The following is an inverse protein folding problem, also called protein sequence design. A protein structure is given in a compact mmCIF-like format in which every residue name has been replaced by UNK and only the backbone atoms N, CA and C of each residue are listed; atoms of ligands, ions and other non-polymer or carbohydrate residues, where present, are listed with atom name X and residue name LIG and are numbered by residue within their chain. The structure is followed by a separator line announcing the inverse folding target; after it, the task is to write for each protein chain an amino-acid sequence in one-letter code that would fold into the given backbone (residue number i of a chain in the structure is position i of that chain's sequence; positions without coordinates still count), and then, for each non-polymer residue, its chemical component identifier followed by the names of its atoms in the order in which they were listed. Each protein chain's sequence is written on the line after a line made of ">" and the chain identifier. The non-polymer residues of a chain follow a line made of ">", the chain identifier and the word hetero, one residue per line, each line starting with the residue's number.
data_IF_543993784323
#
_entry.id   IF_543993784323
#
_cell.length_a   1.000
_cell.length_b   1.000
_cell.length_c   1.000
_cell.angle_alpha   90.00
_cell.angle_beta   90.00
_cell.angle_gamma   90.00
#
_symmetry.space_group_name_H-M   'P 1'
#
loop_
_entity.id
_entity.type
_entity.pdbx_description
1 polymer ?
#
# COMPACT_ATOMS: atom_id res chain seq x y z
N UNK A 1 25.86 54.16 73.56
CA UNK A 1 25.96 53.06 73.26
C UNK A 1 24.78 52.86 73.65
N UNK A 2 24.08 52.67 72.12
CA UNK A 2 22.16 52.72 71.60
C UNK A 2 22.48 50.66 71.26
N UNK A 3 21.72 50.34 71.85
CA UNK A 3 21.64 48.48 70.77
C UNK A 3 20.59 48.42 70.54
N UNK A 4 20.24 49.03 69.04
CA UNK A 4 19.34 48.73 68.26
C UNK A 4 18.78 47.11 67.87
N UNK A 5 17.86 46.81 68.35
CA UNK A 5 17.07 45.69 68.39
C UNK A 5 16.50 45.45 66.70
N UNK A 6 16.91 44.65 66.03
CA UNK A 6 16.29 43.77 64.76
C UNK A 6 14.81 43.38 64.84
N UNK A 7 13.93 43.55 64.72
CA UNK A 7 12.32 42.35 64.91
C UNK A 7 12.23 41.89 63.66
N UNK A 8 12.60 40.76 62.66
CA UNK A 8 12.25 40.10 61.98
C UNK A 8 10.40 39.77 62.02
N UNK A 9 10.37 40.04 60.52
CA UNK A 9 8.95 40.41 60.40
C UNK A 9 8.60 38.31 60.49
N UNK A 10 7.59 38.16 60.76
CA UNK A 10 6.52 36.65 60.66
C UNK A 10 6.25 35.82 58.97
N UNK A 11 7.23 34.91 59.08
CA UNK A 11 6.67 34.86 57.69
C UNK A 11 4.91 34.48 57.32
N UNK A 12 4.51 34.73 56.16
CA UNK A 12 3.10 34.71 55.63
C UNK A 12 2.79 33.33 55.70
N UNK A 13 1.86 32.76 56.58
CA UNK A 13 1.14 31.67 57.13
C UNK A 13 0.23 31.52 55.52
N UNK A 14 0.60 30.04 55.17
CA UNK A 14 -0.14 29.65 53.55
C UNK A 14 -1.82 29.65 54.29
N UNK A 15 -2.30 29.78 53.05
CA UNK A 15 -3.88 29.85 53.22
C UNK A 15 -4.07 28.29 53.44
N UNK A 16 -5.10 27.51 54.26
CA UNK A 16 -5.30 26.42 53.81
C UNK A 16 -6.04 25.87 52.79
N UNK A 17 -6.10 25.37 52.08
CA UNK A 17 -6.66 25.27 50.92
C UNK A 17 -7.93 23.89 51.38
N UNK A 18 -9.04 24.21 51.86
CA UNK A 18 -9.76 22.75 52.29
C UNK A 18 -11.19 23.01 51.86
N UNK A 19 -10.69 22.43 50.20
CA UNK A 19 -11.74 22.19 49.43
C UNK A 19 -11.62 20.63 49.62
N UNK A 20 -13.29 19.87 49.87
CA UNK A 20 -13.02 18.81 49.80
C UNK A 20 -13.28 18.12 48.28
N UNK A 21 -11.99 17.81 47.40
CA UNK A 21 -11.52 16.95 46.40
C UNK A 21 -13.11 15.97 46.36
N UNK A 22 -13.44 16.42 45.47
CA UNK A 22 -14.79 15.59 44.61
C UNK A 22 -13.93 14.65 43.97
N UNK A 23 -13.79 13.28 44.53
CA UNK A 23 -13.39 12.21 44.20
C UNK A 23 -13.91 11.66 43.06
N UNK A 24 -13.83 11.99 41.78
CA UNK A 24 -15.01 11.49 40.59
C UNK A 24 -14.84 9.71 40.83
N UNK A 25 -15.75 9.21 41.28
CA UNK A 25 -16.17 7.89 41.31
C UNK A 25 -15.40 7.03 40.23
N UNK A 26 -15.16 5.94 40.27
CA UNK A 26 -14.04 5.39 39.10
C UNK A 26 -14.96 5.04 38.00
N UNK A 27 -15.10 5.44 36.82
CA UNK A 27 -16.38 4.65 35.66
C UNK A 27 -16.28 3.36 35.89
N UNK A 28 -17.08 2.92 36.38
CA UNK A 28 -17.82 1.28 36.24
C UNK A 28 -17.18 0.96 35.03
N UNK A 29 -16.24 -0.25 34.78
CA UNK A 29 -16.57 -0.51 33.27
C UNK A 29 -18.21 -1.12 32.74
N UNK A 30 -18.58 -0.29 31.76
CA UNK A 30 -20.17 -0.43 31.66
C UNK A 30 -19.89 -2.39 31.08
N UNK A 31 -20.37 -3.60 31.48
CA UNK A 31 -20.88 -4.41 31.44
C UNK A 31 -21.21 -4.65 29.94
N UNK A 32 -20.91 -4.93 29.09
CA UNK A 32 -21.27 -5.08 27.76
C UNK A 32 -21.73 -6.36 27.98
N UNK A 33 -23.24 -6.58 27.51
CA UNK A 33 -23.46 -8.12 28.05
C UNK A 33 -22.81 -8.71 26.80
N UNK A 34 -23.07 -9.75 27.43
CA UNK A 34 -22.54 -11.30 26.65
C UNK A 34 -23.02 -11.04 24.92
N UNK A 35 -23.85 -10.67 25.00
CA UNK A 35 -24.67 -10.29 23.61
C UNK A 35 -23.85 -9.52 22.37
N UNK A 36 -23.18 -8.50 23.38
CA UNK A 36 -22.23 -7.75 22.19
C UNK A 36 -20.99 -8.24 21.31
N UNK A 37 -20.67 -8.98 22.72
CA UNK A 37 -19.56 -9.82 21.57
C UNK A 37 -19.79 -11.00 20.76
N UNK A 38 -20.62 -11.55 21.43
CA UNK A 38 -21.32 -12.48 20.11
C UNK A 38 -21.74 -11.66 19.26
N UNK A 39 -22.62 -10.89 19.13
CA UNK A 39 -23.35 -10.04 17.83
C UNK A 39 -22.19 -10.18 17.19
N UNK A 40 -21.12 -8.97 17.70
CA UNK A 40 -19.69 -9.03 16.83
C UNK A 40 -19.41 -9.77 15.90
N UNK A 41 -19.20 -11.05 16.78
CA UNK A 41 -17.95 -11.99 15.93
C UNK A 41 -18.91 -12.71 14.98
N UNK A 42 -20.15 -12.92 15.40
CA UNK A 42 -21.31 -13.35 13.91
C UNK A 42 -21.35 -12.24 13.21
N UNK A 43 -21.53 -11.24 12.97
CA UNK A 43 -21.15 -9.86 11.49
C UNK A 43 -20.11 -9.97 11.31
N UNK A 44 -18.78 -10.31 12.04
CA UNK A 44 -17.44 -10.30 11.48
C UNK A 44 -17.27 -11.94 10.50
N UNK A 45 -17.99 -12.91 11.53
CA UNK A 45 -18.14 -14.24 10.63
C UNK A 45 -18.42 -14.47 9.53
N UNK A 46 -19.95 -13.79 8.97
CA UNK A 46 -20.43 -13.72 7.65
C UNK A 46 -19.91 -12.54 7.21
N UNK A 47 -18.93 -11.73 7.43
CA UNK A 47 -18.57 -10.79 6.46
C UNK A 47 -17.15 -11.15 5.99
N UNK A 48 -16.71 -12.59 6.84
CA UNK A 48 -15.50 -13.16 6.27
C UNK A 48 -15.67 -14.57 4.82
N UNK A 49 -17.08 -14.80 5.76
CA UNK A 49 -17.50 -15.75 4.93
C UNK A 49 -18.01 -15.33 3.41
N UNK A 50 -18.39 -13.83 3.54
CA UNK A 50 -19.34 -13.46 2.01
C UNK A 50 -17.63 -13.09 1.25
N UNK A 51 -16.51 -12.18 2.06
CA UNK A 51 -15.40 -12.10 1.19
C UNK A 51 -14.89 -12.82 0.39
N UNK A 52 -15.16 -14.11 1.16
CA UNK A 52 -13.97 -15.43 1.14
C UNK A 52 -14.71 -16.25 -0.15
N UNK A 53 -16.40 -15.88 -0.58
CA UNK A 53 -16.95 -16.69 -1.12
C UNK A 53 -16.55 -16.62 -2.42
N UNK A 54 -16.35 -15.09 -3.49
CA UNK A 54 -15.53 -15.36 -4.76
C UNK A 54 -14.30 -16.15 -4.82
N UNK A 55 -13.38 -16.00 -3.98
CA UNK A 55 -12.31 -16.55 -3.73
C UNK A 55 -12.38 -18.54 -3.94
N UNK A 56 -13.15 -18.51 -3.29
CA UNK A 56 -13.56 -20.59 -3.10
C UNK A 56 -14.32 -20.78 -4.25
N UNK A 57 -15.43 -19.81 -4.64
CA UNK A 57 -15.71 -19.72 -6.64
C UNK A 57 -14.39 -19.77 -7.19
N UNK A 58 -13.46 -19.48 -7.51
CA UNK A 58 -12.57 -19.14 -8.18
C UNK A 58 -11.48 -20.50 -8.43
N UNK A 59 -11.34 -20.68 -6.59
CA UNK A 59 -10.58 -22.29 -6.96
C UNK A 59 -11.28 -23.61 -7.45
N UNK A 60 -12.31 -23.05 -7.12
CA UNK A 60 -13.19 -24.18 -7.42
C UNK A 60 -13.16 -24.42 -9.15
N UNK A 61 -13.85 -22.83 -9.50
CA UNK A 61 -13.87 -22.71 -10.90
C UNK A 61 -12.60 -23.25 -11.84
N UNK A 62 -11.57 -22.78 -11.88
CA UNK A 62 -10.05 -22.84 -12.14
C UNK A 62 -9.58 -24.73 -11.79
N UNK A 63 -10.54 -25.14 -11.29
CA UNK A 63 -9.66 -27.11 -10.76
C UNK A 63 -10.38 -27.47 -11.69
N UNK A 64 -11.96 -27.48 -12.34
CA UNK A 64 -12.90 -27.94 -13.52
C UNK A 64 -12.18 -27.93 -14.74
N UNK A 65 -12.66 -28.84 -15.96
CA UNK A 65 -12.59 -28.49 -17.30
C UNK A 65 -13.43 -27.52 -18.02
N UNK A 66 -13.46 -27.56 -18.77
CA UNK A 66 -13.97 -26.16 -20.15
C UNK A 66 -15.54 -26.90 -19.79
N UNK A 67 -15.77 -27.86 -19.93
CA UNK A 67 -17.30 -28.19 -19.69
C UNK A 67 -18.23 -28.40 -18.87
N UNK A 68 -17.21 -28.35 -17.94
CA UNK A 68 -17.80 -28.27 -16.57
C UNK A 68 -18.00 -26.80 -15.87
N UNK A 69 -17.48 -25.99 -16.35
CA UNK A 69 -17.25 -24.58 -16.06
C UNK A 69 -18.79 -23.96 -16.22
N UNK A 70 -19.16 -24.44 -17.24
CA UNK A 70 -20.47 -23.68 -18.06
C UNK A 70 -21.30 -24.88 -17.59
N UNK A 71 -21.47 -25.86 -16.74
CA UNK A 71 -22.55 -27.26 -16.88
C UNK A 71 -23.04 -26.79 -15.58
N UNK A 72 -24.28 -27.96 -15.17
CA UNK A 72 -24.72 -28.18 -14.03
C UNK A 72 -23.89 -28.71 -13.04
N UNK A 73 -22.51 -29.29 -13.57
CA UNK A 73 -21.87 -30.62 -12.40
C UNK A 73 -21.02 -29.70 -12.37
N UNK A 74 -20.82 -28.56 -12.02
CA UNK A 74 -19.79 -27.98 -11.41
C UNK A 74 -19.24 -28.62 -10.42
N UNK A 75 -19.76 -29.50 -9.65
CA UNK A 75 -19.07 -29.50 -8.40
C UNK A 75 -19.06 -31.02 -8.37
N UNK A 76 -19.05 -31.95 -9.82
CA UNK A 76 -18.36 -33.29 -10.08
C UNK A 76 -16.68 -33.33 -10.14
N UNK A 77 -16.46 -34.08 -9.06
CA UNK A 77 -15.07 -34.20 -8.99
C UNK A 77 -14.37 -35.02 -10.52
N UNK A 78 -15.38 -35.76 -10.75
CA UNK A 78 -15.01 -36.25 -12.33
C UNK A 78 -14.44 -35.77 -13.40
N UNK A 79 -14.85 -34.10 -12.76
CA UNK A 79 -14.44 -33.31 -14.01
C UNK A 79 -13.25 -32.26 -13.21
N UNK A 80 -12.15 -32.99 -12.45
CA UNK A 80 -11.37 -32.36 -12.14
C UNK A 80 -9.45 -32.31 -12.80
N UNK A 81 -9.91 -31.21 -13.48
CA UNK A 81 -8.59 -30.68 -14.68
C UNK A 81 -7.69 -29.44 -14.28
N UNK A 82 -6.93 -29.63 -12.76
CA UNK A 82 -6.78 -28.13 -12.34
C UNK A 82 -4.87 -28.12 -12.76
N UNK A 83 -4.32 -29.25 -13.00
CA UNK A 83 -2.79 -29.54 -13.75
C UNK A 83 -2.93 -29.31 -15.03
N UNK A 84 -4.18 -29.41 -16.01
CA UNK A 84 -4.31 -29.52 -17.01
C UNK A 84 -4.69 -28.23 -17.79
N UNK A 85 -5.43 -27.56 -17.04
CA UNK A 85 -5.55 -26.11 -16.92
C UNK A 85 -4.27 -24.85 -16.68
N UNK A 86 -3.82 -25.41 -15.64
CA UNK A 86 -2.39 -24.54 -15.58
C UNK A 86 -1.27 -25.50 -16.69
N UNK A 87 -1.26 -26.53 -17.25
CA UNK A 87 -0.61 -26.52 -18.59
C UNK A 87 -1.18 -26.05 -19.68
N UNK A 88 -2.18 -26.08 -20.27
CA UNK A 88 -3.04 -25.32 -21.09
C UNK A 88 -2.40 -24.00 -20.98
N UNK A 89 -2.63 -23.09 -19.73
CA UNK A 89 -2.65 -21.51 -19.38
C UNK A 89 -0.94 -21.19 -19.95
N UNK A 90 -0.07 -22.04 -19.85
CA UNK A 90 1.32 -21.93 -19.61
C UNK A 90 2.08 -21.89 -21.34
N UNK A 91 0.89 -22.97 -22.01
CA UNK A 91 1.40 -23.48 -23.21
C UNK A 91 0.78 -22.08 -24.17
N UNK A 92 -0.35 -21.81 -24.11
CA UNK A 92 -1.03 -20.44 -24.89
C UNK A 92 -0.43 -19.26 -25.28
N UNK A 93 -0.76 -19.40 -26.64
CA UNK A 93 0.35 -18.47 -27.46
C UNK A 93 1.68 -17.97 -26.88
N UNK A 94 2.45 -19.01 -27.22
CA UNK A 94 3.53 -19.60 -26.92
C UNK A 94 3.97 -18.51 -25.64
N UNK A 95 3.41 -19.06 -24.47
CA UNK A 95 3.56 -18.90 -23.45
C UNK A 95 3.60 -17.34 -22.99
N UNK A 96 2.59 -16.65 -23.72
CA UNK A 96 2.68 -15.23 -23.40
C UNK A 96 1.66 -14.65 -21.76
N UNK A 97 1.11 -15.98 -21.16
CA UNK A 97 1.07 -15.23 -19.81
C UNK A 97 2.19 -15.55 -19.20
N UNK A 98 3.21 -16.46 -18.93
CA UNK A 98 4.56 -16.00 -17.94
C UNK A 98 5.11 -14.40 -18.55
N UNK A 99 4.89 -14.36 -19.69
CA UNK A 99 5.55 -12.93 -20.39
C UNK A 99 4.82 -11.86 -19.52
N UNK A 100 3.26 -11.69 -19.52
CA UNK A 100 2.65 -11.13 -18.98
C UNK A 100 2.64 -10.70 -17.32
N UNK A 101 2.87 -12.37 -16.80
CA UNK A 101 3.55 -11.97 -15.28
C UNK A 101 4.81 -11.59 -15.05
N UNK A 102 5.72 -12.08 -15.83
CA UNK A 102 7.05 -11.47 -15.03
C UNK A 102 6.67 -9.93 -15.49
N UNK A 103 6.23 -9.50 -16.93
CA UNK A 103 5.82 -7.90 -16.86
C UNK A 103 5.46 -7.04 -15.63
N UNK A 104 4.39 -7.59 -15.48
CA UNK A 104 3.88 -7.64 -14.25
C UNK A 104 4.50 -7.47 -12.66
N UNK A 105 5.02 -7.84 -12.37
CA UNK A 105 6.38 -7.99 -11.85
C UNK A 105 6.96 -7.08 -11.70
N UNK A 106 8.12 -7.19 -12.82
CA UNK A 106 8.73 -5.79 -13.46
C UNK A 106 8.04 -4.32 -12.91
N UNK A 107 6.80 -4.19 -13.61
CA UNK A 107 6.10 -2.88 -13.27
C UNK A 107 5.79 -2.83 -11.38
N UNK A 108 5.58 -4.01 -11.00
CA UNK A 108 4.73 -3.75 -10.40
C UNK A 108 5.79 -3.87 -8.78
N UNK A 109 6.69 -4.81 -8.84
CA UNK A 109 8.01 -5.00 -7.60
C UNK A 109 8.80 -3.93 -8.09
N UNK A 110 9.52 -2.74 -9.00
CA UNK A 110 10.34 -2.26 -9.36
C UNK A 110 9.76 -1.41 -9.56
N UNK A 111 8.46 -0.69 -10.10
CA UNK A 111 8.14 0.45 -9.73
C UNK A 111 7.75 1.01 -8.59
N UNK A 112 6.77 -0.36 -7.74
CA UNK A 112 7.00 0.36 -6.32
C UNK A 112 8.63 0.04 -5.34
N UNK A 113 9.38 -0.15 -5.46
CA UNK A 113 10.88 -0.42 -5.08
C UNK A 113 10.95 1.10 -4.92
N UNK A 114 11.43 1.84 -6.11
CA UNK A 114 11.93 2.72 -6.58
C UNK A 114 10.89 3.62 -6.40
N UNK A 115 9.55 3.66 -6.71
CA UNK A 115 8.20 4.89 -6.26
C UNK A 115 8.33 5.27 -4.67
N UNK A 116 8.29 4.10 -4.09
CA UNK A 116 8.05 4.23 -2.58
C UNK A 116 9.57 5.06 -2.28
N UNK A 117 10.68 4.72 -2.57
CA UNK A 117 12.25 5.34 -2.43
C UNK A 117 12.17 6.64 -2.14
N UNK A 118 11.85 6.81 -3.69
CA UNK A 118 11.70 8.49 -4.24
C UNK A 118 10.97 9.15 -2.79
N UNK A 119 9.47 8.64 -2.68
CA UNK A 119 8.34 9.32 -2.06
C UNK A 119 8.69 9.29 -0.58
N UNK A 120 9.74 8.32 0.05
CA UNK A 120 10.55 8.25 0.84
C UNK A 120 11.33 9.26 1.54
N UNK A 121 12.14 9.43 0.51
CA UNK A 121 13.35 10.31 0.60
C UNK A 121 12.56 11.96 -0.04
N UNK A 122 11.41 12.31 -0.90
CA UNK A 122 10.74 13.82 -1.02
C UNK A 122 10.01 13.86 0.83
N UNK A 123 9.52 12.79 0.99
CA UNK A 123 8.57 13.21 2.67
C UNK A 123 9.91 13.67 3.16
N UNK A 124 11.05 12.77 3.33
CA UNK A 124 11.89 13.10 4.47
C UNK A 124 12.35 14.35 3.82
N UNK A 125 12.99 14.93 2.57
CA UNK A 125 13.29 16.09 2.60
C UNK A 125 11.88 17.23 2.90
N UNK A 126 11.02 17.28 2.92
CA UNK A 126 9.81 17.67 3.27
C UNK A 126 9.90 18.03 4.58
N UNK A 127 9.40 17.11 5.25
CA UNK A 127 10.02 17.01 7.41
C UNK A 127 11.19 17.61 7.55
N UNK A 128 12.57 17.30 7.48
CA UNK A 128 13.51 17.86 8.19
C UNK A 128 14.27 18.89 7.45
N UNK A 129 13.99 19.19 5.98
CA UNK A 129 14.47 20.41 5.54
C UNK A 129 13.68 21.75 5.25
N UNK A 130 14.14 22.75 6.00
CA UNK A 130 13.56 24.16 5.29
C UNK A 130 14.24 25.10 4.07
N UNK A 131 13.04 25.02 3.23
CA UNK A 131 13.85 25.33 1.89
C UNK A 131 12.76 26.35 1.19
N UNK A 132 12.69 27.32 0.36
CA UNK A 132 12.04 27.98 -0.17
C UNK A 132 11.07 27.93 -1.06
N UNK A 133 9.64 27.73 -0.73
CA UNK A 133 8.58 27.52 -1.26
C UNK A 133 8.34 25.89 -1.01
N UNK A 134 8.33 25.64 0.17
CA UNK A 134 8.13 24.21 1.11
C UNK A 134 6.61 24.13 0.72
N UNK A 135 5.96 25.18 0.82
CA UNK A 135 4.82 25.18 1.78
C UNK A 135 3.89 24.80 0.13
N UNK A 136 4.19 26.31 -0.70
CA UNK A 136 3.19 25.66 -2.16
C UNK A 136 3.52 24.77 -2.43
N UNK A 137 4.78 23.77 -2.26
CA UNK A 137 5.15 22.50 -3.36
C UNK A 137 4.25 21.69 -2.70
N UNK A 138 4.53 21.58 -1.20
CA UNK A 138 3.84 20.39 -0.34
C UNK A 138 2.49 20.48 -0.95
N UNK A 139 1.74 21.81 -1.12
CA UNK A 139 0.29 21.57 -1.19
C UNK A 139 0.07 21.04 -2.84
N UNK A 140 0.48 21.50 -3.68
CA UNK A 140 0.88 21.08 -5.12
C UNK A 140 0.80 19.38 -4.71
N UNK A 141 1.55 18.91 -4.25
CA UNK A 141 1.85 17.42 -4.23
C UNK A 141 0.52 16.90 -3.29
N UNK A 142 -0.52 17.52 -2.17
CA UNK A 142 -1.58 17.47 -2.05
C UNK A 142 -2.91 17.23 -2.91
N UNK A 143 -2.91 18.45 -3.90
CA UNK A 143 -4.05 18.09 -4.70
C UNK A 143 -3.74 17.85 -5.71
N UNK A 144 -2.48 17.14 -6.30
CA UNK A 144 -1.98 15.67 -6.78
C UNK A 144 -2.68 14.91 -6.74
N UNK A 145 -3.26 14.76 -5.36
CA UNK A 145 -3.49 13.13 -5.20
C UNK A 145 -5.27 13.28 -5.41
N UNK A 146 -5.69 14.63 -5.62
CA UNK A 146 -7.28 14.23 -5.78
C UNK A 146 -7.22 14.11 -7.72
N UNK A 147 -6.58 14.62 -8.27
CA UNK A 147 -6.84 14.02 -9.71
C UNK A 147 -7.01 12.93 -10.24
N UNK A 148 -7.94 12.41 -10.81
CA UNK A 148 -8.01 11.40 -11.66
C UNK A 148 -7.23 11.28 -12.04
N UNK A 149 -6.67 9.33 -11.92
CA UNK A 149 -5.30 9.06 -13.08
C UNK A 149 -5.71 8.53 -14.09
N UNK A 150 -7.21 8.90 -14.50
CA UNK A 150 -7.79 8.12 -15.88
C UNK A 150 -7.75 9.42 -16.71
N UNK A 151 -8.02 10.83 -15.64
CA UNK A 151 -8.19 12.22 -16.48
C UNK A 151 -6.63 12.55 -17.16
N UNK A 152 -5.53 11.93 -16.46
CA UNK A 152 -4.22 12.49 -16.94
C UNK A 152 -3.59 11.40 -18.18
N UNK A 153 -4.72 10.16 -18.28
CA UNK A 153 -3.88 9.29 -19.57
C UNK A 153 -3.30 9.77 -20.72
N UNK A 154 -4.35 10.42 -21.30
CA UNK A 154 -4.60 10.78 -22.63
C UNK A 154 -3.52 12.44 -22.73
N UNK A 155 -3.07 13.18 -21.75
CA UNK A 155 -1.82 13.96 -22.13
C UNK A 155 -0.51 13.34 -21.73
N UNK A 156 -0.38 12.33 -20.51
CA UNK A 156 0.59 11.80 -20.80
C UNK A 156 1.16 10.55 -21.73
N UNK A 157 -0.21 9.99 -22.80
CA UNK A 157 -0.05 9.40 -23.90
C UNK A 157 0.62 10.04 -24.71
N UNK A 158 -0.15 11.08 -25.10
CA UNK A 158 0.97 12.30 -25.95
C UNK A 158 1.94 12.93 -25.47
N UNK A 159 2.14 13.34 -24.54
CA UNK A 159 3.69 13.55 -23.74
C UNK A 159 4.84 12.23 -24.42
N UNK A 160 3.94 10.56 -24.17
CA UNK A 160 5.19 9.99 -24.05
C UNK A 160 5.37 9.29 -26.09
N UNK A 161 4.43 9.88 -26.77
CA UNK A 161 4.44 9.51 -28.21
C UNK A 161 5.33 10.61 -28.49
N UNK A 162 5.50 12.24 -27.91
CA UNK A 162 6.22 12.98 -28.79
C UNK A 162 8.10 13.10 -28.22
N UNK A 163 7.98 12.29 -26.88
CA UNK A 163 9.20 11.67 -26.45
C UNK A 163 10.13 10.13 -26.85
N UNK A 164 9.21 9.82 -28.14
CA UNK A 164 9.67 8.22 -28.50
C UNK A 164 9.52 7.44 -27.50
N UNK A 165 8.84 7.54 -26.38
CA UNK A 165 8.63 6.16 -25.30
C UNK A 165 7.23 5.62 -25.20
N UNK A 166 6.58 5.47 -25.98
CA UNK A 166 5.03 5.27 -26.12
C UNK A 166 5.39 3.50 -26.97
N UNK A 167 4.33 2.88 -25.84
CA UNK A 167 4.26 1.05 -26.32
C UNK A 167 5.64 0.87 -26.06
N UNK A 168 6.27 1.50 -24.99
CA UNK A 168 7.70 1.27 -24.20
C UNK A 168 7.80 0.63 -23.12
N UNK A 169 8.61 -0.17 -21.98
CA UNK A 169 8.58 -0.34 -20.72
C UNK A 169 8.48 0.85 -20.04
N UNK A 170 9.10 1.67 -20.57
CA UNK A 170 8.72 3.16 -19.74
C UNK A 170 8.05 4.35 -19.49
N UNK A 171 7.19 3.60 -20.86
CA UNK A 171 5.84 4.25 -20.91
C UNK A 171 4.90 4.34 -19.78
N UNK A 172 4.74 2.68 -18.82
CA UNK A 172 4.47 2.37 -17.94
C UNK A 172 5.16 2.94 -16.79
N UNK A 173 6.40 2.46 -16.80
CA UNK A 173 7.41 2.44 -15.96
C UNK A 173 7.76 3.99 -14.75
N UNK A 174 7.79 4.92 -16.02
CA UNK A 174 8.16 6.77 -15.40
C UNK A 174 6.41 7.14 -14.45
N UNK A 175 5.55 6.51 -15.50
CA UNK A 175 4.57 7.48 -14.63
C UNK A 175 4.30 6.58 -13.26
N UNK A 176 4.33 5.79 -12.96
CA UNK A 176 3.92 5.05 -11.60
C UNK A 176 5.29 5.02 -10.82
N UNK A 177 6.73 5.40 -11.09
CA UNK A 177 7.53 6.12 -9.90
C UNK A 177 6.92 7.35 -9.15
N UNK A 178 6.20 7.93 -9.31
CA UNK A 178 5.56 9.21 -8.76
C UNK A 178 4.41 9.13 -8.26
N UNK A 179 4.28 8.59 -7.16
CA UNK A 179 3.55 8.89 -6.41
C UNK A 179 3.17 9.94 -4.92
N UNK A 180 2.14 10.29 -5.07
CA UNK A 180 2.36 12.02 -4.56
C UNK A 180 1.33 11.49 -2.72
N UNK A 181 0.68 10.35 -3.02
CA UNK A 181 0.29 10.20 -1.35
C UNK A 181 1.11 9.42 -0.42
N UNK A 182 2.32 8.81 -1.43
CA UNK A 182 3.72 8.11 -0.68
C UNK A 182 4.45 9.62 0.12
N UNK A 183 4.50 10.15 -1.00
CA UNK A 183 5.17 11.47 -0.47
C UNK A 183 4.59 12.20 0.99
N UNK A 184 3.30 11.97 0.85
CA UNK A 184 2.43 12.19 2.35
C UNK A 184 2.71 11.56 3.46
N UNK A 185 2.50 10.14 2.98
CA UNK A 185 2.56 9.31 3.98
C UNK A 185 4.41 9.27 4.55
N UNK A 186 5.00 9.26 3.84
CA UNK A 186 6.72 9.19 4.11
C UNK A 186 6.86 10.18 5.27
N UNK A 187 6.45 11.86 4.79
CA UNK A 187 6.51 12.38 5.66
C UNK A 187 5.70 12.63 7.06
N UNK A 188 4.81 11.94 7.13
CA UNK A 188 4.28 11.78 8.51
C UNK A 188 4.96 10.37 9.13
N UNK A 189 5.78 9.58 8.52
CA UNK A 189 6.35 8.85 8.92
C UNK A 189 7.57 9.27 9.36
N UNK A 190 8.17 10.00 8.57
CA UNK A 190 9.73 10.75 8.80
C UNK A 190 9.39 11.13 10.33
N UNK A 191 8.26 12.44 10.14
CA UNK A 191 8.29 13.36 11.95
C UNK A 191 7.60 12.68 12.68
N UNK A 192 7.46 11.17 12.91
CA UNK A 192 7.13 10.03 14.07
C UNK A 192 7.86 9.67 14.17
N UNK A 193 9.16 9.02 13.49
CA UNK A 193 10.26 8.00 13.39
C UNK A 193 11.40 8.83 13.57
N UNK A 194 11.61 9.92 13.28
CA UNK A 194 13.34 10.29 12.70
C UNK A 194 13.38 11.85 13.82
N UNK A 195 13.83 11.41 14.76
CA UNK A 195 13.82 12.61 15.93
C UNK A 195 15.07 13.61 15.19
N UNK A 196 15.27 15.06 15.31
CA UNK A 196 15.95 16.00 14.87
C UNK A 196 17.71 15.76 15.61
N UNK A 197 17.32 15.34 16.87
CA UNK A 197 18.78 15.06 17.53
C UNK A 197 19.52 13.89 16.87
N UNK A 198 18.86 12.54 16.57
CA UNK A 198 19.25 11.52 16.29
C UNK A 198 20.35 12.08 14.44
N UNK A 199 19.71 12.94 13.91
CA UNK A 199 20.40 13.76 12.47
C UNK A 199 21.49 14.33 12.77
N UNK A 200 21.47 15.07 14.04
CA UNK A 200 22.10 16.27 14.60
C UNK A 200 23.70 15.38 15.19
N UNK A 201 23.16 14.33 16.13
CA UNK A 201 24.56 13.19 16.11
C UNK A 201 25.16 12.85 15.22
N UNK A 202 24.66 12.31 13.72
CA UNK A 202 25.12 12.03 13.35
C UNK A 202 25.73 13.12 12.36
N UNK A 203 25.32 14.21 12.24
CA UNK A 203 26.17 15.40 11.74
C UNK A 203 27.52 15.96 12.30
N UNK A 204 27.55 15.99 13.79
CA UNK A 204 28.54 15.58 14.74
C UNK A 204 29.79 14.44 14.15
N UNK A 205 28.98 13.36 14.36
CA UNK A 205 30.19 12.24 13.27
C UNK A 205 30.51 12.15 11.78
N UNK A 206 30.14 13.22 11.39
CA UNK A 206 31.04 13.51 10.26
C UNK A 206 30.14 13.00 9.14
N UNK A 207 28.37 12.50 9.11
CA UNK A 207 27.97 12.15 8.02
C UNK A 207 27.35 13.32 7.13
N UNK A 208 27.04 13.51 5.88
CA UNK A 208 26.92 14.40 5.23
C UNK A 208 25.45 14.16 5.15
N UNK A 209 24.69 14.94 4.34
CA UNK A 209 22.86 14.29 4.34
C UNK A 209 22.53 13.83 3.60
N UNK A 210 23.28 12.70 2.61
CA UNK A 210 22.62 12.05 1.97
C UNK A 210 23.14 10.32 2.60
N UNK A 211 24.76 10.50 3.52
CA UNK A 211 25.06 9.26 4.55
C UNK A 211 24.03 9.18 5.71
N UNK A 212 23.04 10.61 5.99
CA UNK A 212 22.29 10.68 6.69
C UNK A 212 21.07 10.20 6.86
N UNK A 213 20.65 10.75 5.38
CA UNK A 213 19.41 9.80 5.10
C UNK A 213 19.38 8.14 4.30
N UNK A 214 20.17 7.81 4.24
CA UNK A 214 20.62 6.22 4.06
C UNK A 214 20.58 5.50 5.32
N UNK A 215 21.92 6.15 6.01
CA UNK A 215 22.53 5.47 7.24
C UNK A 215 21.25 5.20 8.40
N UNK A 216 20.44 6.29 8.69
CA UNK A 216 19.98 6.80 9.97
C UNK A 216 18.56 6.96 9.10
N UNK A 217 18.19 7.77 8.55
CA UNK A 217 16.65 8.26 8.30
C UNK A 217 15.93 7.23 7.36
N UNK A 218 16.33 6.21 6.76
CA UNK A 218 15.48 5.35 5.81
C UNK A 218 15.56 4.29 6.67
N UNK A 219 16.18 3.52 7.36
CA UNK A 219 16.53 2.74 8.35
C UNK A 219 15.26 2.94 9.04
N UNK A 220 15.16 4.57 9.85
CA UNK A 220 14.31 4.78 10.79
C UNK A 220 12.94 4.67 10.23
N UNK A 221 12.65 5.12 9.19
CA UNK A 221 11.26 5.09 8.19
C UNK A 221 11.47 3.79 7.40
N UNK A 222 11.55 2.80 7.89
CA UNK A 222 11.81 1.08 7.48
C UNK A 222 10.34 1.24 7.57
N UNK A 223 9.27 1.01 8.45
CA UNK A 223 8.33 0.21 8.47
C UNK A 223 7.62 1.03 7.33
N UNK A 224 7.37 2.56 7.81
CA UNK A 224 6.58 3.53 6.60
C UNK A 224 7.38 3.11 4.96
N UNK A 225 8.43 2.94 4.56
CA UNK A 225 8.64 2.36 3.48
C UNK A 225 8.14 1.24 3.36
N UNK A 226 8.20 -0.07 3.73
CA UNK A 226 7.15 -0.86 3.49
C UNK A 226 5.72 -0.64 3.58
N UNK A 227 5.14 0.27 4.22
CA UNK A 227 3.78 0.30 4.28
C UNK A 227 3.51 1.04 2.28
N UNK A 228 4.06 1.82 2.25
CA UNK A 228 4.47 3.02 0.59
C UNK A 228 4.34 1.81 -0.33
N UNK A 229 5.08 1.35 -0.20
CA UNK A 229 6.33 -0.17 -1.03
C UNK A 229 4.41 -1.12 -1.17
N UNK A 230 4.03 -1.57 -0.57
CA UNK A 230 2.69 -2.52 -0.10
C UNK A 230 1.51 -1.43 -1.32
N UNK A 231 1.65 -0.36 -0.21
CA UNK A 231 0.09 0.35 -1.31
C UNK A 231 0.77 0.69 -3.07
N UNK A 232 1.87 0.66 -3.24
CA UNK A 232 2.24 1.11 -4.30
C UNK A 232 2.01 -0.13 -5.40
N UNK A 233 2.83 -1.27 -4.51
CA UNK A 233 2.59 -2.58 -5.61
C UNK A 233 1.56 -3.15 -5.81
N UNK A 234 -0.04 -3.19 -4.66
CA UNK A 234 -1.02 -2.96 -5.28
C UNK A 234 -1.60 -2.19 -5.94
N UNK A 235 -1.24 -0.99 -5.98
CA UNK A 235 -1.58 0.03 -6.89
C UNK A 235 -1.31 -0.25 -8.63
N UNK A 236 -0.18 -0.79 -8.39
CA UNK A 236 0.63 -0.67 -9.73
C UNK A 236 -0.15 -2.18 -10.27
N UNK A 237 0.45 -3.39 -9.15
CA UNK A 237 -0.37 -4.75 -9.53
C UNK A 237 -1.67 -4.89 -10.57
N UNK A 238 -2.72 -3.97 -10.01
CA UNK A 238 -4.05 -3.89 -10.65
C UNK A 238 -4.11 -2.68 -11.31
N UNK A 239 -2.82 -2.38 -11.62
CA UNK A 239 -3.26 -1.23 -13.15
C UNK A 239 -3.43 -1.46 -14.38
N UNK A 240 -4.59 -1.30 -15.04
CA UNK A 240 -4.61 -1.32 -16.24
C UNK A 240 -5.10 -0.71 -16.91
N UNK A 241 -5.76 0.77 -16.48
CA UNK A 241 -6.09 1.75 -17.52
C UNK A 241 -4.69 2.06 -18.05
N UNK A 242 -3.38 2.16 -17.61
CA UNK A 242 -2.49 3.13 -18.16
C UNK A 242 -1.64 2.18 -18.67
N UNK A 243 -1.37 0.70 -18.44
CA UNK A 243 -0.76 -0.31 -19.79
C UNK A 243 -1.49 0.13 -21.14
N UNK A 244 -3.28 0.38 -20.57
CA UNK A 244 -4.35 -0.35 -21.64
C UNK A 244 -3.83 1.14 -23.18
N UNK A 245 -3.57 2.30 -22.50
CA UNK A 245 -3.07 3.41 -23.48
C UNK A 245 -1.80 3.70 -23.63
N UNK A 246 -1.16 2.90 -23.05
CA UNK A 246 0.19 3.30 -23.76
C UNK A 246 1.17 2.25 -24.45
N UNK A 247 -0.05 0.64 -24.02
CA UNK A 247 1.18 -0.48 -24.95
C UNK A 247 -0.12 -0.93 -26.06
N UNK A 248 0.63 -1.34 -27.10
CA UNK A 248 -0.14 -1.81 -28.21
C UNK A 248 0.58 -2.84 -28.65
N UNK A 249 2.02 -3.16 -28.12
CA UNK A 249 2.72 -4.71 -28.13
C UNK A 249 1.95 -5.95 -26.90
N UNK A 250 1.63 -6.67 -27.29
CA UNK A 250 1.31 -7.84 -26.35
C UNK A 250 2.47 -8.14 -25.36
N UNK A 251 3.55 -8.00 -26.05
CA UNK A 251 5.01 -8.46 -25.33
C UNK A 251 5.10 -8.08 -24.30
N UNK A 252 4.57 -6.68 -24.11
CA UNK A 252 4.71 -5.44 -22.79
C UNK A 252 3.82 -5.42 -22.43
N UNK A 253 2.42 -6.12 -22.64
CA UNK A 253 1.65 -6.34 -21.16
C UNK A 253 1.89 -6.71 -20.01
N UNK A 254 0.75 -5.85 -19.06
CA UNK A 254 1.47 -7.01 -17.81
C UNK A 254 -0.03 -7.81 -17.65
N UNK A 255 0.16 -8.51 -16.63
CA UNK A 255 -1.10 -9.52 -16.84
C UNK A 255 -2.40 -8.93 -16.91
N UNK A 256 -2.50 -8.09 -15.78
CA UNK A 256 -4.35 -7.74 -16.10
C UNK A 256 -4.06 -7.30 -17.48
N UNK A 257 -3.74 -6.21 -18.54
CA UNK A 257 -4.07 -6.03 -19.55
C UNK A 257 -4.00 -7.52 -20.20
N UNK A 258 -2.93 -8.25 -20.40
CA UNK A 258 -3.36 -9.80 -21.16
C UNK A 258 -4.31 -10.46 -21.08
N UNK A 259 -5.19 -10.48 -19.50
CA UNK A 259 -6.24 -11.22 -19.31
C UNK A 259 -7.19 -10.75 -20.24
N UNK A 260 -7.57 -9.57 -19.59
CA UNK A 260 -8.32 -8.38 -20.82
C UNK A 260 -8.37 -8.62 -22.35
N UNK A 261 -7.18 -9.09 -22.57
CA UNK A 261 -7.49 -8.90 -23.95
C UNK A 261 -7.83 -10.44 -24.11
N UNK A 262 -7.51 -11.70 -23.81
CA UNK A 262 -8.15 -12.80 -24.07
C UNK A 262 -9.96 -12.76 -23.65
N UNK A 263 -10.09 -12.00 -22.42
CA UNK A 263 -11.47 -11.84 -22.00
C UNK A 263 -11.95 -11.40 -23.25
N UNK A 264 -11.48 -10.26 -24.19
CA UNK A 264 -12.17 -8.99 -25.40
C UNK A 264 -12.20 -10.30 -26.86
N UNK A 265 -11.30 -11.55 -26.51
CA UNK A 265 -11.24 -12.36 -27.43
C UNK A 265 -12.44 -13.72 -27.45
N UNK A 266 -12.52 -13.70 -25.89
CA UNK A 266 -13.55 -15.17 -25.60
C UNK A 266 -14.96 -15.24 -26.07
N UNK A 267 -15.41 -14.35 -26.84
CA UNK A 267 -16.76 -14.51 -27.52
C UNK A 267 -16.40 -15.13 -28.71
N UNK A 268 -15.16 -14.81 -29.38
CA UNK A 268 -15.21 -15.69 -30.80
C UNK A 268 -14.06 -17.00 -30.25
N UNK A 269 -13.32 -17.13 -29.45
CA UNK A 269 -12.38 -17.99 -29.03
C UNK A 269 -12.71 -18.67 -27.41
N UNK A 270 -13.84 -19.62 -27.28
CA UNK A 270 -14.02 -19.64 -26.10
C UNK A 270 -13.00 -20.04 -25.01
N UNK A 271 -12.21 -21.17 -25.63
CA UNK A 271 -11.35 -21.64 -25.17
C UNK A 271 -10.14 -20.63 -24.07
N UNK A 272 -10.49 -19.16 -24.17
CA UNK A 272 -9.64 -18.33 -23.79
C UNK A 272 -10.49 -18.30 -21.92
N UNK A 273 -11.78 -18.63 -21.68
CA UNK A 273 -12.52 -18.51 -20.53
C UNK A 273 -12.03 -19.42 -18.96
N UNK A 274 -11.50 -20.56 -19.51
CA UNK A 274 -11.02 -21.52 -18.65
C UNK A 274 -9.55 -21.24 -17.74
N UNK A 275 -8.62 -20.58 -19.19
CA UNK A 275 -7.80 -20.13 -18.71
C UNK A 275 -7.45 -18.46 -18.40
N UNK A 276 -8.30 -17.68 -18.64
CA UNK A 276 -8.76 -16.27 -17.75
C UNK A 276 -9.49 -16.62 -16.04
N UNK A 277 -9.84 -17.75 -15.93
CA UNK A 277 -10.24 -18.28 -14.94
C UNK A 277 -8.79 -18.83 -13.79
N UNK A 278 -8.09 -19.51 -14.62
CA UNK A 278 -7.08 -19.94 -13.77
C UNK A 278 -5.66 -19.00 -13.69
N UNK A 279 -6.10 -18.42 -14.57
CA UNK A 279 -4.86 -17.41 -14.71
C UNK A 279 -5.09 -16.25 -13.78
N UNK A 280 -6.17 -16.00 -13.27
CA UNK A 280 -6.84 -14.71 -12.07
C UNK A 280 -6.46 -15.16 -11.05
N UNK A 281 -6.49 -16.87 -10.68
CA UNK A 281 -6.15 -17.21 -9.37
C UNK A 281 -4.88 -17.39 -9.45
N UNK A 282 -3.83 -17.30 -10.02
CA UNK A 282 -2.51 -17.24 -10.04
C UNK A 282 -2.13 -15.84 -10.37
N UNK A 283 -2.66 -14.82 -10.41
CA UNK A 283 -2.47 -13.70 -10.49
C UNK A 283 -2.48 -12.99 -8.84
N UNK A 284 -3.15 -13.81 -8.09
CA UNK A 284 -3.67 -13.63 -6.30
C UNK A 284 -1.90 -13.94 -6.06
N UNK A 285 -1.41 -14.47 -6.39
CA UNK A 285 -0.27 -15.36 -5.28
C UNK A 285 0.81 -13.96 -5.16
N UNK A 286 0.91 -13.23 -6.10
CA UNK A 286 2.30 -12.29 -5.58
C UNK A 286 2.13 -11.12 -4.93
N UNK A 287 0.59 -11.05 -4.70
CA UNK A 287 -0.08 -9.75 -3.59
C UNK A 287 -0.32 -10.59 -2.35
N UNK A 288 -0.36 -12.17 -2.24
CA UNK A 288 -0.50 -12.62 -1.20
C UNK A 288 0.72 -13.04 -0.46
N UNK A 289 1.15 -13.29 -1.16
CA UNK A 289 3.05 -13.84 -0.63
C UNK A 289 3.56 -12.23 0.11
N UNK A 290 3.50 -11.27 -0.84
CA UNK A 290 3.91 -9.91 -0.63
C UNK A 290 3.21 -9.67 0.93
N UNK A 291 2.04 -9.13 1.21
CA UNK A 291 1.33 -9.25 2.27
C UNK A 291 1.57 -10.37 3.47
N UNK A 292 1.79 -11.57 3.30
CA UNK A 292 1.93 -12.57 4.26
C UNK A 292 3.69 -11.92 4.60
N UNK A 293 4.44 -11.77 3.83
CA UNK A 293 5.87 -11.45 4.05
C UNK A 293 5.79 -10.30 4.94
N UNK A 294 4.88 -9.51 4.21
CA UNK A 294 5.30 -7.50 5.09
C UNK A 294 4.39 -7.31 5.99
N UNK A 295 3.40 -7.98 6.66
CA UNK A 295 2.74 -7.61 7.16
C UNK A 295 2.76 -7.43 8.63
N UNK A 296 4.09 -7.65 9.23
CA UNK A 296 4.88 -7.66 10.82
C UNK A 296 5.27 -6.60 10.74
N UNK A 297 5.48 -5.47 9.51
CA UNK A 297 6.10 -4.50 9.45
C UNK A 297 4.66 -3.51 9.70
N UNK A 298 3.64 -3.66 8.92
CA UNK A 298 2.54 -3.05 9.20
C UNK A 298 1.86 -3.15 10.20
N UNK A 299 1.90 -4.44 11.24
CA UNK A 299 1.56 -4.38 12.54
C UNK A 299 1.99 -3.44 13.35
N UNK A 300 3.37 -2.88 13.33
CA UNK A 300 4.23 -2.15 14.00
C UNK A 300 3.48 -0.13 14.34
N UNK A 301 3.61 -0.45 12.67
CA UNK A 301 3.12 0.96 12.72
C UNK A 301 1.67 1.57 12.81
N UNK A 302 1.05 0.77 12.84
CA UNK A 302 -0.60 0.81 13.24
C UNK A 302 -0.56 1.22 14.34
N UNK A 303 0.08 0.58 15.39
CA UNK A 303 -0.35 0.76 16.99
C UNK A 303 0.63 1.55 17.15
N UNK A 304 1.65 2.60 16.88
CA UNK A 304 2.18 3.81 17.52
C UNK A 304 1.66 5.09 17.60
N UNK A 305 0.10 5.09 16.72
CA UNK A 305 -0.50 6.10 16.80
C UNK A 305 -1.84 5.81 18.28
N UNK A 306 -1.84 4.78 18.63
CA UNK A 306 -2.84 4.26 19.15
C UNK A 306 -2.31 4.55 20.80
N UNK A 307 -1.54 4.62 21.24
CA UNK A 307 -0.71 5.09 22.70
C UNK A 307 -0.39 6.59 22.80
N UNK A 308 -1.33 6.97 23.47
CA UNK A 308 -1.42 8.67 24.37
C UNK A 308 -1.80 8.71 25.59
#
# INVERSE_FOLDING_TARGET
>A
MSTSVRTTPPAPTAPADSSPGTRRPPLRPRRTGWYGPAAANLVVGVSALYALLPLLWLLVASAVDSEALFASDFFDPSHFALFDNIGALLAQDGGAYLRWYGNSLLYAVGGAAVGALISTAAGYVFDKFEFTGKRPLFALILISVMVPATVLALPMYLLASDLGLANTVWSVLIPVLFNPFGVYLARMFSASYVPDEVLEAARVDGANELRSFFSVGLRMIAPGYVTIFLFQLTAIWNNFFLPLVMLSDESLYPLSLGLYSWNAAAPINPDYYPLMVIGSLLALLPLVVAFLLLQRYWRSGLTAGSVK
#
